data_IF_526691893008
#
_entry.id   IF_526691893008
#
_cell.length_a   1.000
_cell.length_b   1.000
_cell.length_c   1.000
_cell.angle_alpha   90.00
_cell.angle_beta   90.00
_cell.angle_gamma   90.00
#
_symmetry.space_group_name_H-M   'P 1'
#
loop_
_entity.id
_entity.type
_entity.pdbx_description
1 polymer ?
#
# COMPACT_ATOMS: atom_id res chain seq x y z
N UNK A 1 -1.90 -6.55 14.54
CA UNK A 1 -2.51 -5.63 15.15
C UNK A 1 -3.42 -4.86 13.69
N UNK A 2 -4.30 -4.31 13.76
CA UNK A 2 -5.34 -3.88 12.75
C UNK A 2 -4.96 -2.18 12.59
N UNK A 3 -4.10 -1.94 11.53
CA UNK A 3 -4.24 -0.46 12.01
C UNK A 3 -5.89 0.06 11.75
N UNK A 4 -5.94 0.85 11.92
CA UNK A 4 -7.67 1.35 11.75
C UNK A 4 -7.53 2.42 10.95
N UNK A 5 -7.82 1.39 10.09
CA UNK A 5 -8.25 2.67 8.42
C UNK A 5 -8.93 3.83 8.28
N UNK A 6 -9.54 3.95 9.19
CA UNK A 6 -10.34 5.06 9.72
C UNK A 6 -8.75 6.48 9.98
N UNK A 7 -7.85 6.49 10.10
CA UNK A 7 -6.77 6.94 10.48
C UNK A 7 -6.03 7.25 9.19
N UNK A 8 -6.09 6.91 7.69
CA UNK A 8 -5.57 7.19 6.94
C UNK A 8 -5.99 7.98 5.96
N UNK A 9 -7.37 7.90 6.30
CA UNK A 9 -8.62 8.73 4.98
C UNK A 9 -8.53 9.80 5.72
N UNK A 10 -8.33 11.03 5.11
CA UNK A 10 -8.17 12.41 5.60
C UNK A 10 -10.35 12.91 6.10
N UNK A 11 -10.20 13.50 7.19
CA UNK A 11 -11.62 13.99 7.24
C UNK A 11 -12.21 14.82 6.07
N UNK A 12 -13.39 14.27 6.57
CA UNK A 12 -14.40 13.98 5.02
C UNK A 12 -14.51 13.79 3.95
N UNK A 13 -13.03 12.80 3.51
CA UNK A 13 -13.17 12.20 2.55
C UNK A 13 -14.01 10.62 2.79
N UNK A 14 -13.84 10.08 1.20
CA UNK A 14 -14.67 9.00 1.40
C UNK A 14 -13.81 8.04 1.29
N UNK A 15 -12.30 7.92 0.81
CA UNK A 15 -11.37 7.26 0.80
C UNK A 15 -10.48 8.01 0.49
N UNK A 16 -9.02 7.02 1.04
CA UNK A 16 -7.90 7.20 0.63
C UNK A 16 -7.13 6.55 -0.67
N UNK A 17 -6.41 7.28 -1.23
CA UNK A 17 -6.05 7.30 -3.13
C UNK A 17 -4.53 7.42 -2.46
N UNK A 18 -4.03 6.37 -3.06
CA UNK A 18 -2.19 6.33 -3.12
C UNK A 18 -1.92 6.07 -4.80
N UNK A 19 -1.20 7.15 -5.45
CA UNK A 19 -0.52 6.81 -6.34
C UNK A 19 0.60 6.58 -6.57
N UNK A 20 1.54 5.58 -7.15
CA UNK A 20 3.27 5.63 -7.46
C UNK A 20 3.59 5.18 -8.37
N UNK A 21 4.59 5.62 -8.89
CA UNK A 21 5.62 4.65 -9.81
C UNK A 21 6.65 4.33 -9.72
N UNK A 22 6.95 2.55 -10.47
CA UNK A 22 7.80 1.95 -9.37
C UNK A 22 8.58 1.73 -10.53
N UNK A 23 9.92 2.45 -10.17
CA UNK A 23 11.57 2.29 -11.33
C UNK A 23 11.69 1.18 -11.55
N UNK A 24 11.43 0.14 -12.65
CA UNK A 24 12.10 -1.30 -12.75
C UNK A 24 12.94 -1.05 -13.94
N UNK A 25 13.97 -1.68 -13.58
CA UNK A 25 15.30 -1.97 -14.65
C UNK A 25 14.85 -1.86 -16.14
N UNK A 26 13.30 -2.47 -17.02
CA UNK A 26 13.18 -2.36 -18.17
C UNK A 26 12.33 -1.11 -18.26
N UNK A 27 11.58 -0.87 -17.62
CA UNK A 27 10.70 0.00 -17.22
C UNK A 27 10.05 0.70 -16.49
N UNK A 28 9.63 1.89 -15.88
CA UNK A 28 8.75 2.34 -14.73
C UNK A 28 7.12 1.51 -15.07
N UNK A 29 6.43 1.12 -14.13
CA UNK A 29 4.78 0.44 -13.89
C UNK A 29 4.52 1.75 -12.85
N UNK A 30 3.22 1.82 -13.28
CA UNK A 30 2.02 2.78 -12.64
C UNK A 30 1.49 1.83 -11.64
N UNK A 31 1.11 2.54 -10.61
CA UNK A 31 0.83 1.69 -9.32
C UNK A 31 -0.45 2.70 -8.59
N UNK A 32 -1.57 1.96 -8.28
CA UNK A 32 -2.96 2.82 -7.37
C UNK A 32 -3.38 1.90 -6.30
N UNK A 33 -3.66 2.78 -5.19
CA UNK A 33 -3.97 1.85 -4.37
C UNK A 33 -5.34 2.90 -3.97
N UNK A 34 -6.62 2.38 -3.96
CA UNK A 34 -7.81 3.18 -3.12
C UNK A 34 -8.10 2.37 -2.30
N UNK A 35 -8.77 2.67 -0.58
CA UNK A 35 -9.14 2.15 0.32
C UNK A 35 -10.06 3.56 1.00
N UNK A 36 -11.25 2.39 1.24
CA UNK A 36 -12.66 3.30 1.19
C UNK A 36 -12.69 2.90 3.09
N UNK A 37 -13.74 3.62 3.36
CA UNK A 37 -14.01 3.70 5.01
C UNK A 37 -15.02 2.51 5.16
N UNK A 38 -15.53 1.43 3.81
CA UNK A 38 -15.85 -0.13 4.34
C UNK A 38 -14.77 -1.42 5.10
N UNK A 39 -13.45 -0.52 3.97
CA UNK A 39 -12.28 -1.49 4.52
C UNK A 39 -11.78 -2.06 3.14
N UNK A 40 -12.59 -1.77 1.85
CA UNK A 40 -12.61 -2.23 0.50
C UNK A 40 -11.22 -1.66 0.07
N UNK A 41 -10.49 -2.55 -0.34
CA UNK A 41 -9.30 -2.17 -1.46
C UNK A 41 -8.96 -1.89 -2.97
N UNK A 42 -8.82 -1.39 -3.98
CA UNK A 42 -8.65 -1.33 -4.85
C UNK A 42 -7.55 -1.45 -5.57
N UNK A 43 -6.55 -2.11 -6.40
CA UNK A 43 -5.75 -2.00 -6.58
C UNK A 43 -5.47 -1.49 -8.39
N UNK A 44 -4.44 -0.93 -8.88
CA UNK A 44 -4.60 -0.87 -10.16
C UNK A 44 -3.07 -0.92 -10.51
N UNK A 45 -2.84 -0.99 -11.28
CA UNK A 45 -1.49 -1.49 -11.97
C UNK A 45 -1.13 -1.23 -13.57
N UNK A 46 0.02 -0.57 -13.65
CA UNK A 46 -0.18 0.08 -15.21
C UNK A 46 -2.21 0.32 -15.71
N UNK A 47 -2.90 0.97 -15.31
CA UNK A 47 -3.95 1.34 -15.51
C UNK A 47 -5.27 0.00 -15.36
N UNK A 48 -4.60 -0.92 -15.56
CA UNK A 48 -5.90 -1.87 -15.27
C UNK A 48 -6.33 -2.35 -13.72
N UNK A 49 -7.77 -2.93 -13.67
CA UNK A 49 -8.50 -2.95 -12.09
C UNK A 49 -8.07 -4.28 -12.02
N UNK A 50 -8.44 -5.05 -10.87
CA UNK A 50 -8.71 -6.72 -10.48
C UNK A 50 -7.28 -6.90 -9.86
N UNK A 51 -6.40 -5.77 -9.27
CA UNK A 51 -5.55 -6.45 -8.96
C UNK A 51 -5.74 -6.84 -7.41
N UNK A 52 -4.64 -7.85 -6.42
CA UNK A 52 -4.62 -7.80 -5.33
C UNK A 52 -3.78 -6.52 -4.35
N UNK A 53 -3.84 -6.53 -2.95
CA UNK A 53 -2.94 -5.87 -2.76
C UNK A 53 -1.30 -6.66 -2.09
N UNK A 54 -1.86 -8.02 -2.43
CA UNK A 54 -0.63 -9.27 -2.05
C UNK A 54 0.49 -8.67 -3.74
N UNK A 55 -0.15 -8.51 -4.27
CA UNK A 55 0.77 -8.30 -6.57
C UNK A 55 1.63 -7.09 -5.52
N UNK A 56 1.16 -6.40 -5.13
CA UNK A 56 2.11 -4.72 -4.90
C UNK A 56 3.33 -5.33 -4.14
N UNK A 57 2.80 -6.10 -3.17
CA UNK A 57 4.11 -6.52 -2.51
C UNK A 57 5.49 -7.74 -2.76
N UNK A 58 4.85 -7.96 -3.87
CA UNK A 58 5.82 -9.07 -4.75
C UNK A 58 6.87 -7.98 -5.43
N UNK A 59 5.67 -7.29 -6.38
CA UNK A 59 6.35 -5.75 -6.88
C UNK A 59 7.30 -4.85 -6.25
N UNK A 60 7.27 -4.62 -4.92
CA UNK A 60 7.89 -3.72 -4.00
C UNK A 60 8.04 -4.48 -2.62
N UNK A 61 9.29 -5.12 -2.83
CA UNK A 61 10.01 -5.33 -1.72
C UNK A 61 10.50 -4.31 -0.55
N UNK A 62 10.09 -4.18 0.31
CA UNK A 62 10.06 -3.26 1.00
C UNK A 62 10.38 -3.68 2.49
N UNK A 63 11.72 -3.19 3.28
CA UNK A 63 12.18 -3.07 4.54
C UNK A 63 12.04 -2.10 5.31
N UNK A 64 10.84 -1.85 6.31
CA UNK A 64 10.73 -1.39 7.35
C UNK A 64 11.78 -0.97 8.77
N UNK A 65 12.76 0.09 9.05
CA UNK A 65 13.70 0.49 9.59
C UNK A 65 13.02 1.02 10.95
N UNK A 66 12.73 0.46 11.68
CA UNK A 66 11.55 1.37 13.15
C UNK A 66 12.66 0.83 14.54
N UNK A 67 12.96 1.54 15.45
CA UNK A 67 13.02 1.30 16.65
C UNK A 67 12.25 0.26 17.40
N UNK A 68 11.47 -0.02 17.11
CA UNK A 68 10.77 -1.18 17.92
C UNK A 68 10.81 -2.28 17.52
N UNK A 69 11.03 -2.21 16.38
CA UNK A 69 11.81 -3.43 15.00
C UNK A 69 12.81 -4.21 16.57
N UNK A 70 13.71 -3.79 16.49
CA UNK A 70 14.42 -3.97 17.77
C UNK A 70 14.51 -4.74 18.17
N UNK A 71 13.64 -4.38 18.93
CA UNK A 71 12.19 -5.07 20.37
C UNK A 71 12.11 -6.30 20.05
N UNK A 72 11.63 -6.62 18.82
CA UNK A 72 11.65 -8.14 18.31
C UNK A 72 12.64 -8.98 18.29
N UNK A 73 13.83 -8.64 17.63
CA UNK A 73 14.82 -9.55 17.89
C UNK A 73 15.31 -9.37 19.39
N UNK A 74 15.51 -8.96 20.28
CA UNK A 74 16.07 -8.98 21.41
C UNK A 74 15.31 -9.68 22.82
N UNK A 75 14.37 -10.66 22.19
CA UNK A 75 13.84 -11.29 23.21
C UNK A 75 14.92 -12.22 23.92
#
# INVERSE_FOLDING_TARGET
>A
RSLQIGRVIRHEQEAFVLHGRLQGEERETAIGLTKDKQGDSKVRIDGTDGHKVAELAHLMPMQLITPEGFTLLNG
#
